data_IF_925798329008
#
_entry.id   IF_925798329008
#
_cell.length_a   1.000
_cell.length_b   1.000
_cell.length_c   1.000
_cell.angle_alpha   90.00
_cell.angle_beta   90.00
_cell.angle_gamma   90.00
#
_symmetry.space_group_name_H-M   'P 1'
#
loop_
_entity.id
_entity.type
_entity.pdbx_description
1 polymer ?
#
# COMPACT_ATOMS: atom_id res chain seq x y z
N UNK A 1 -13.47 23.73 -36.45
CA UNK A 1 -11.76 24.32 -35.96
C UNK A 1 -10.39 23.54 -35.95
N UNK A 2 -10.21 22.29 -37.08
CA UNK A 2 -9.32 21.24 -37.29
C UNK A 2 -8.19 22.13 -37.43
N UNK A 3 -7.12 21.48 -36.42
CA UNK A 3 -5.98 21.84 -36.71
C UNK A 3 -4.95 20.72 -37.17
N UNK A 4 -4.57 21.01 -38.04
CA UNK A 4 -3.90 19.99 -39.20
C UNK A 4 -2.07 20.71 -38.82
N UNK A 5 -1.24 19.54 -38.14
CA UNK A 5 -0.15 19.60 -37.64
C UNK A 5 0.63 19.61 -38.85
N UNK A 6 1.00 20.27 -39.66
CA UNK A 6 1.74 20.12 -41.09
C UNK A 6 3.44 19.36 -40.22
N UNK A 7 3.90 18.47 -40.30
CA UNK A 7 4.96 17.65 -40.25
C UNK A 7 6.33 18.39 -41.39
N UNK A 8 7.62 18.53 -41.02
CA UNK A 8 8.28 19.33 -41.85
C UNK A 8 8.39 17.85 -43.13
N UNK A 9 8.39 17.44 -44.39
CA UNK A 9 8.99 16.92 -45.27
C UNK A 9 10.81 16.82 -45.51
N UNK A 10 11.28 16.58 -44.73
CA UNK A 10 12.87 16.45 -44.90
C UNK A 10 13.31 15.79 -46.28
N UNK A 11 13.43 16.38 -47.46
CA UNK A 11 13.53 15.80 -48.92
C UNK A 11 15.25 15.32 -48.83
N UNK A 12 15.46 14.39 -47.85
CA UNK A 12 16.33 14.00 -48.31
C UNK A 12 16.67 13.43 -49.90
N UNK A 13 17.17 13.82 -50.57
CA UNK A 13 17.53 13.07 -52.48
C UNK A 13 18.19 12.15 -52.02
N UNK A 14 18.31 11.05 -51.69
CA UNK A 14 18.76 9.71 -51.61
C UNK A 14 18.93 9.18 -53.24
N UNK A 15 20.16 9.68 -53.91
CA UNK A 15 20.58 8.69 -54.86
C UNK A 15 19.92 7.69 -55.09
N UNK A 16 19.31 7.05 -55.60
CA UNK A 16 18.71 5.92 -55.52
C UNK A 16 19.77 4.56 -56.23
N UNK A 17 20.32 4.44 -55.57
CA UNK A 17 21.25 3.33 -55.82
C UNK A 17 20.41 1.98 -55.58
N UNK A 18 20.04 1.33 -56.77
CA UNK A 18 19.37 0.44 -57.13
C UNK A 18 19.54 -0.49 -56.01
N UNK A 19 19.21 -0.66 -54.86
CA UNK A 19 19.47 -2.13 -53.88
C UNK A 19 18.37 -2.99 -54.37
N UNK A 20 18.37 -4.18 -54.65
CA UNK A 20 18.10 -5.21 -54.92
C UNK A 20 16.47 -5.44 -54.08
N UNK A 21 15.75 -6.05 -54.65
CA UNK A 21 14.25 -6.13 -53.74
C UNK A 21 14.47 -6.99 -52.92
N UNK A 22 15.65 -8.01 -52.93
CA UNK A 22 15.74 -9.18 -51.72
C UNK A 22 16.76 -8.28 -50.45
N UNK A 23 17.33 -7.43 -51.34
CA UNK A 23 17.92 -6.73 -49.60
C UNK A 23 17.36 -5.54 -48.74
N UNK A 24 16.25 -5.01 -49.57
CA UNK A 24 15.19 -4.03 -48.80
C UNK A 24 14.27 -5.21 -48.24
N UNK A 25 13.93 -6.25 -48.73
CA UNK A 25 12.75 -6.93 -47.94
C UNK A 25 13.77 -7.41 -46.42
N UNK A 26 14.76 -7.97 -47.28
CA UNK A 26 15.65 -8.48 -45.90
C UNK A 26 16.12 -7.55 -44.18
N UNK A 27 16.47 -5.86 -45.01
CA UNK A 27 16.40 -5.17 -44.07
C UNK A 27 15.32 -5.04 -43.10
N UNK A 28 13.94 -4.79 -43.81
CA UNK A 28 12.72 -4.79 -43.29
C UNK A 28 12.26 -5.95 -42.16
N UNK A 29 12.50 -7.36 -42.86
CA UNK A 29 12.50 -8.37 -41.63
C UNK A 29 13.36 -8.54 -40.76
N UNK A 30 14.73 -7.96 -40.65
CA UNK A 30 15.19 -7.93 -39.23
C UNK A 30 15.00 -6.77 -38.58
N UNK A 31 14.59 -5.76 -38.87
CA UNK A 31 13.92 -4.24 -38.16
C UNK A 31 12.81 -4.72 -37.49
N UNK A 32 11.45 -5.66 -38.18
CA UNK A 32 10.30 -6.04 -37.46
C UNK A 32 10.91 -7.18 -36.50
N UNK A 33 11.84 -8.19 -36.62
CA UNK A 33 11.96 -8.67 -36.03
C UNK A 33 12.62 -8.41 -34.69
N UNK A 34 13.56 -7.43 -34.96
CA UNK A 34 14.27 -6.15 -33.92
C UNK A 34 13.08 -5.98 -32.74
N UNK A 35 12.16 -5.26 -33.71
CA UNK A 35 11.33 -4.39 -32.79
C UNK A 35 10.31 -5.16 -31.81
N UNK A 36 9.96 -6.62 -32.45
CA UNK A 36 9.17 -7.41 -32.14
C UNK A 36 10.09 -7.89 -30.38
N UNK A 37 10.81 -8.36 -30.25
CA UNK A 37 11.91 -8.82 -29.42
C UNK A 37 11.48 -8.07 -28.32
N UNK A 38 12.36 -6.33 -28.85
CA UNK A 38 12.39 -5.54 -27.85
C UNK A 38 10.71 -5.08 -27.27
N UNK A 39 9.51 -5.50 -27.87
CA UNK A 39 8.28 -5.12 -27.22
C UNK A 39 8.01 -6.00 -26.35
N UNK A 40 8.75 -7.63 -27.07
CA UNK A 40 8.64 -8.72 -25.80
C UNK A 40 8.80 -8.67 -24.65
N UNK A 41 10.31 -7.88 -24.37
CA UNK A 41 10.88 -8.33 -23.33
C UNK A 41 10.49 -6.89 -22.45
N UNK A 42 9.83 -5.48 -22.93
CA UNK A 42 9.41 -4.59 -22.29
C UNK A 42 8.00 -5.05 -21.72
N UNK A 43 6.92 -5.84 -22.39
CA UNK A 43 6.10 -6.65 -22.01
C UNK A 43 6.04 -7.14 -20.39
N UNK A 44 7.06 -8.53 -20.75
CA UNK A 44 7.78 -8.83 -19.81
C UNK A 44 8.44 -8.42 -18.64
N UNK A 45 8.86 -6.95 -18.49
CA UNK A 45 9.68 -6.51 -17.69
C UNK A 45 7.98 -5.70 -17.21
N UNK A 46 7.27 -5.36 -17.69
CA UNK A 46 5.92 -4.63 -17.30
C UNK A 46 5.36 -5.45 -16.71
N UNK A 47 5.19 -7.07 -17.14
CA UNK A 47 3.97 -8.23 -15.84
C UNK A 47 5.27 -8.51 -14.34
N UNK A 48 6.45 -8.19 -14.53
CA UNK A 48 6.95 -8.61 -13.51
C UNK A 48 7.37 -7.03 -12.23
N UNK A 49 7.31 -5.63 -13.18
CA UNK A 49 7.32 -4.85 -12.32
C UNK A 49 5.55 -4.26 -12.08
N UNK A 50 4.76 -4.69 -12.33
CA UNK A 50 3.52 -4.84 -12.17
C UNK A 50 3.12 -5.95 -10.93
N UNK A 51 3.63 -6.86 -11.02
CA UNK A 51 3.37 -8.19 -9.97
C UNK A 51 4.12 -7.63 -8.79
N UNK A 52 5.34 -7.57 -9.14
CA UNK A 52 6.21 -6.48 -7.79
C UNK A 52 5.67 -5.42 -6.91
N UNK A 53 5.28 -4.33 -7.74
CA UNK A 53 4.22 -3.28 -7.11
C UNK A 53 3.13 -3.42 -7.02
N UNK A 54 2.33 -4.37 -6.80
CA UNK A 54 1.04 -4.59 -6.71
C UNK A 54 1.28 -5.00 -4.82
N UNK A 55 2.16 -6.26 -5.10
CA UNK A 55 2.42 -7.22 -3.75
C UNK A 55 3.24 -6.39 -2.73
N UNK A 56 4.10 -5.56 -3.20
CA UNK A 56 4.75 -4.83 -2.17
C UNK A 56 4.12 -3.51 -1.71
N UNK A 57 2.90 -3.29 -2.57
CA UNK A 57 2.18 -2.01 -2.04
C UNK A 57 1.21 -2.48 -1.35
N UNK A 58 0.59 -4.24 -1.56
CA UNK A 58 -0.47 -4.49 -0.66
C UNK A 58 -0.45 -4.85 0.56
N UNK A 59 1.53 -5.46 1.25
CA UNK A 59 2.03 -5.04 2.24
C UNK A 59 2.44 -3.91 2.68
N UNK A 60 2.44 -3.21 2.11
CA UNK A 60 2.76 -1.69 2.31
C UNK A 60 1.77 -0.80 3.25
N UNK A 61 0.60 -1.45 2.75
CA UNK A 61 -1.23 -0.86 3.10
C UNK A 61 -1.50 -1.41 4.33
N UNK A 62 -0.97 -2.67 4.20
CA UNK A 62 -1.28 -3.46 5.60
C UNK A 62 -0.59 -2.93 6.75
N UNK A 63 1.14 -2.67 6.69
CA UNK A 63 1.34 -2.62 7.65
C UNK A 63 1.43 -0.57 8.22
N UNK A 64 1.41 0.27 7.06
CA UNK A 64 0.57 1.26 6.95
C UNK A 64 -0.60 1.66 7.76
N UNK A 65 -1.51 0.92 7.35
CA UNK A 65 -2.88 1.37 7.72
C UNK A 65 -3.21 0.67 9.39
N UNK A 66 -2.36 -0.26 9.45
CA UNK A 66 -2.61 -0.91 11.30
C UNK A 66 -1.51 0.04 11.66
N UNK A 67 -0.96 0.70 11.21
CA UNK A 67 -0.22 1.98 12.28
C UNK A 67 -1.10 2.96 12.55
N UNK A 68 -1.66 3.00 11.29
CA UNK A 68 -2.90 4.75 11.59
C UNK A 68 -4.23 4.82 11.99
N UNK A 69 -4.28 3.62 11.29
CA UNK A 69 -6.16 3.57 11.61
C UNK A 69 -6.08 2.14 12.63
N UNK A 70 -5.99 2.27 14.18
CA UNK A 70 -5.87 1.66 15.09
C UNK A 70 -7.06 0.23 15.19
N UNK A 71 -8.05 0.51 14.50
CA UNK A 71 -9.42 -0.40 14.07
C UNK A 71 -8.98 -1.67 13.38
N UNK A 72 -8.02 -1.17 11.57
CA UNK A 72 -7.83 -2.06 11.10
C UNK A 72 -6.64 -2.65 11.63
N UNK A 73 -6.22 -2.74 12.53
CA UNK A 73 -5.47 -3.82 13.33
C UNK A 73 -5.67 -4.88 13.85
N UNK A 74 -6.90 -4.90 14.13
CA UNK A 74 -8.06 -5.74 14.45
C UNK A 74 -8.11 -6.73 13.36
N UNK A 75 -8.65 -5.92 12.54
CA UNK A 75 -9.29 -6.67 11.43
C UNK A 75 -8.38 -6.90 9.61
N UNK A 76 -6.94 -6.77 9.88
CA UNK A 76 -6.05 -6.51 8.97
C UNK A 76 -6.53 -7.53 7.56
N UNK A 77 -7.07 -8.63 7.49
CA UNK A 77 -7.88 -8.92 6.60
C UNK A 77 -8.45 -8.16 5.75
N UNK A 78 -9.06 -7.54 6.05
CA UNK A 78 -9.91 -6.47 5.88
C UNK A 78 -9.25 -5.14 4.52
N UNK A 79 -7.96 -4.99 4.57
CA UNK A 79 -7.09 -4.53 3.69
C UNK A 79 -6.25 -5.35 2.40
N UNK A 80 -6.41 -6.75 3.13
CA UNK A 80 -6.19 -7.93 2.12
C UNK A 80 -7.08 -8.26 1.15
N UNK A 81 -8.47 -8.79 1.74
CA UNK A 81 -9.68 -8.51 0.62
C UNK A 81 -9.84 -7.61 -0.09
N UNK A 82 -9.66 -6.42 0.37
CA UNK A 82 -9.83 -4.82 -0.57
C UNK A 82 -9.37 -4.96 -1.89
N UNK A 83 -7.39 -5.23 -1.34
CA UNK A 83 -6.87 -5.05 -2.45
C UNK A 83 -6.74 -6.49 -3.34
N UNK A 84 -7.07 -7.65 -2.77
CA UNK A 84 -7.56 -8.53 -3.54
C UNK A 84 -9.12 -8.78 -4.70
N UNK A 85 -10.09 -7.65 -3.95
CA UNK A 85 -11.18 -7.43 -4.49
C UNK A 85 -10.62 -5.89 -5.83
N UNK A 86 -10.36 -5.40 -5.75
CA UNK A 86 -9.55 -3.79 -6.62
C UNK A 86 -8.52 -4.50 -7.55
N UNK A 87 -7.85 -5.68 -7.14
CA UNK A 87 -7.32 -6.03 -8.12
C UNK A 87 -7.98 -6.71 -9.42
N UNK A 88 -9.08 -7.86 -8.76
CA UNK A 88 -10.02 -8.51 -10.00
C UNK A 88 -10.80 -7.61 -10.50
N UNK A 89 -11.33 -6.39 -9.70
CA UNK A 89 -12.12 -5.41 -10.82
C UNK A 89 -11.65 -4.53 -11.33
N UNK A 90 -10.26 -4.51 -11.39
CA UNK A 90 -9.39 -3.95 -12.01
C UNK A 90 -8.83 -4.50 -13.31
N UNK A 91 -8.45 -5.87 -13.16
CA UNK A 91 -8.32 -6.82 -14.45
C UNK A 91 -9.55 -7.05 -15.13
N UNK A 92 -10.86 -7.48 -15.00
CA UNK A 92 -12.11 -6.87 -15.20
C UNK A 92 -12.24 -5.94 -16.70
N UNK A 93 -11.67 -4.78 -15.61
CA UNK A 93 -12.06 -3.61 -16.64
C UNK A 93 -10.57 -3.29 -17.07
N UNK A 94 -9.82 -4.23 -17.31
CA UNK A 94 -8.74 -4.39 -18.48
C UNK A 94 -8.99 -3.55 -20.24
N UNK A 95 -10.16 -4.11 -20.60
CA UNK A 95 -10.82 -4.48 -21.84
C UNK A 95 -11.58 -3.30 -22.01
N UNK A 96 -11.59 -2.01 -20.68
CA UNK A 96 -12.49 -0.92 -20.88
C UNK A 96 -11.57 0.06 -21.07
N UNK A 97 -11.89 1.26 -21.95
CA UNK A 97 -10.96 2.30 -22.18
C UNK A 97 -10.65 3.22 -21.29
N UNK A 98 -11.29 3.26 -20.40
CA UNK A 98 -11.27 4.11 -18.97
C UNK A 98 -9.73 3.88 -18.35
N UNK A 99 -9.14 4.77 -18.05
CA UNK A 99 -7.96 5.28 -17.52
C UNK A 99 -7.53 5.45 -16.05
N UNK A 100 -7.99 3.80 -15.32
CA UNK A 100 -8.00 3.66 -14.16
C UNK A 100 -6.86 4.12 -13.12
N UNK A 101 -5.95 4.13 -13.69
CA UNK A 101 -3.91 4.18 -13.31
C UNK A 101 -4.25 5.71 -12.86
N UNK A 102 -4.74 6.23 -14.09
CA UNK A 102 -4.99 8.07 -13.67
C UNK A 102 -5.97 8.72 -12.43
N UNK A 103 -6.29 7.59 -11.72
CA UNK A 103 -7.53 8.43 -10.61
C UNK A 103 -6.43 8.05 -9.20
N UNK A 104 -5.69 7.16 -9.40
CA UNK A 104 -4.74 6.04 -8.35
C UNK A 104 -3.98 7.33 -7.46
N UNK A 105 -3.39 8.57 -7.73
CA UNK A 105 -2.78 9.10 -7.17
C UNK A 105 -3.97 10.34 -6.25
N UNK A 106 -4.88 10.31 -7.17
CA UNK A 106 -5.93 11.73 -5.75
C UNK A 106 -7.03 10.24 -5.08
N UNK A 107 -7.04 9.08 -5.31
CA UNK A 107 -7.64 7.92 -4.40
C UNK A 107 -6.61 7.70 -3.29
N UNK A 108 -5.38 7.90 -3.59
CA UNK A 108 -4.03 7.33 -2.77
C UNK A 108 -4.27 8.57 -1.79
N UNK A 109 -4.02 9.50 -2.00
CA UNK A 109 -3.91 10.66 -1.33
C UNK A 109 -5.09 11.10 -0.55
N UNK A 110 -6.17 11.06 -0.82
CA UNK A 110 -7.63 10.78 -0.35
C UNK A 110 -7.40 9.92 0.97
N UNK A 111 -7.22 8.44 0.52
CA UNK A 111 -6.87 7.70 1.40
C UNK A 111 -6.17 8.03 2.73
N UNK A 112 -5.05 8.59 2.29
CA UNK A 112 -3.93 9.09 3.68
C UNK A 112 -4.40 9.82 4.35
N UNK A 113 -5.19 10.88 3.28
CA UNK A 113 -5.62 12.44 3.94
C UNK A 113 -6.75 11.51 5.12
N UNK A 114 -7.41 10.51 4.80
CA UNK A 114 -8.63 9.89 5.39
C UNK A 114 -8.09 9.21 6.84
N UNK A 115 -6.86 8.70 6.72
CA UNK A 115 -6.27 7.78 7.68
C UNK A 115 -5.72 8.47 8.47
N UNK A 116 -4.92 10.00 8.12
CA UNK A 116 -4.65 10.72 9.18
C UNK A 116 -5.18 11.60 10.17
N UNK A 117 -6.91 11.92 9.20
CA UNK A 117 -7.68 12.19 9.48
C UNK A 117 -8.47 11.70 10.89
N UNK A 118 -8.44 10.19 10.66
CA UNK A 118 -8.97 9.13 11.80
C UNK A 118 -7.94 9.07 12.59
N UNK A 119 -6.65 9.13 12.54
CA UNK A 119 -5.93 8.99 13.47
C UNK A 119 -5.76 10.33 14.69
N UNK A 120 -5.83 11.74 13.84
CA UNK A 120 -5.96 12.68 14.22
C UNK A 120 -7.34 13.11 15.41
N UNK A 121 -8.75 12.78 14.73
CA UNK A 121 -9.86 12.37 15.90
C UNK A 121 -9.74 11.08 16.76
N UNK A 122 -8.93 10.47 16.61
CA UNK A 122 -8.82 9.45 17.27
C UNK A 122 -7.72 9.82 18.73
N UNK A 123 -6.83 10.42 18.27
CA UNK A 123 -5.66 11.16 19.48
C UNK A 123 -6.82 12.35 19.91
N UNK A 124 -7.51 13.34 19.22
CA UNK A 124 -7.42 14.60 19.93
C UNK A 124 -9.34 13.85 20.81
N UNK A 125 -10.35 12.85 20.23
CA UNK A 125 -11.31 12.30 21.09
C UNK A 125 -10.43 11.26 21.99
N UNK A 126 -9.53 11.93 23.39
CA UNK A 126 -9.52 11.13 24.42
C UNK A 126 -10.61 10.64 25.06
N UNK A 127 -11.38 10.00 24.31
CA UNK A 127 -13.04 10.08 25.24
C UNK A 127 -13.78 8.93 24.13
N UNK A 128 -13.39 8.53 22.94
CA UNK A 128 -14.06 7.68 22.53
C UNK A 128 -13.63 6.11 23.22
N UNK A 129 -14.95 5.76 23.67
CA UNK A 129 -15.06 4.80 23.90
C UNK A 129 -15.70 3.65 22.92
N UNK A 130 -15.20 3.15 22.32
CA UNK A 130 -15.75 2.04 20.95
C UNK A 130 -16.89 1.42 21.89
N UNK A 131 -18.36 1.67 21.81
CA UNK A 131 -19.17 0.41 22.14
C UNK A 131 -19.29 -0.96 21.10
N UNK A 132 -18.71 -1.50 21.59
CA UNK A 132 -18.92 -3.04 20.89
C UNK A 132 -20.09 -3.74 21.62
N UNK A 133 -20.76 -3.07 20.65
CA UNK A 133 -22.71 -3.66 21.26
C UNK A 133 -23.00 -4.30 22.01
N UNK A 134 -23.54 -3.88 22.99
CA UNK A 134 -24.25 -4.30 24.29
C UNK A 134 -24.07 -5.67 24.84
N UNK A 135 -22.42 -5.26 25.48
CA UNK A 135 -22.32 -6.62 25.93
C UNK A 135 -22.74 -6.37 27.40
N UNK A 136 -23.99 -7.39 27.81
CA UNK A 136 -24.33 -7.58 28.94
C UNK A 136 -23.54 -8.55 29.94
N UNK A 137 -22.08 -8.80 29.86
CA UNK A 137 -21.53 -9.90 30.42
C UNK A 137 -19.60 -9.23 30.80
N UNK A 138 -19.42 -9.35 32.36
CA UNK A 138 -17.98 -8.35 31.95
C UNK A 138 -17.12 -9.11 31.96
N UNK A 139 -16.79 -9.95 31.15
CA UNK A 139 -15.64 -10.94 31.46
C UNK A 139 -15.22 -10.66 30.40
N UNK A 140 -15.36 -10.21 28.91
CA UNK A 140 -14.24 -10.04 27.80
C UNK A 140 -13.06 -8.37 28.52
N UNK A 141 -12.43 -9.02 29.36
CA UNK A 141 -11.13 -7.30 28.78
C UNK A 141 -10.33 -7.01 27.96
N UNK A 142 -10.67 -6.24 27.06
CA UNK A 142 -10.16 -5.79 26.20
C UNK A 142 -8.82 -4.84 26.54
N UNK A 143 -7.59 -5.42 26.60
CA UNK A 143 -7.11 -4.18 27.33
C UNK A 143 -6.71 -3.01 26.35
N UNK A 144 -7.39 -2.12 26.95
CA UNK A 144 -7.15 -0.80 26.53
C UNK A 144 -8.54 0.37 26.89
N UNK A 145 -9.78 -0.22 27.23
CA UNK A 145 -10.57 0.21 27.57
C UNK A 145 -10.74 0.78 28.97
N UNK A 146 -10.74 1.85 29.39
CA UNK A 146 -11.67 2.47 30.66
C UNK A 146 -12.96 2.28 30.56
N UNK A 147 -13.23 1.67 31.38
CA UNK A 147 -14.92 1.65 31.90
C UNK A 147 -15.11 3.23 31.79
N UNK A 148 -15.90 4.14 31.71
CA UNK A 148 -16.45 5.05 31.50
C UNK A 148 -18.07 5.58 30.69
N UNK A 149 -18.85 5.89 32.07
CA UNK A 149 -20.05 6.31 31.70
C UNK A 149 -20.56 6.56 30.59
N UNK A 150 -21.49 6.18 29.64
CA UNK A 150 -22.12 6.61 28.11
C UNK A 150 -22.32 7.65 28.81
N UNK A 151 -22.23 9.11 28.21
CA UNK A 151 -22.97 9.91 27.80
C UNK A 151 -23.38 9.76 26.34
N UNK A 152 -25.09 10.26 26.45
CA UNK A 152 -25.77 9.86 25.64
C UNK A 152 -25.60 11.03 24.16
N UNK A 153 -25.02 11.59 24.02
CA UNK A 153 -24.75 12.35 23.30
C UNK A 153 -23.39 12.11 22.25
N UNK A 154 -22.77 11.24 22.79
CA UNK A 154 -21.11 10.35 22.00
C UNK A 154 -22.00 9.96 20.51
N UNK A 155 -21.53 10.84 19.59
CA UNK A 155 -21.79 10.29 18.11
C UNK A 155 -20.62 8.94 17.93
N UNK A 156 -21.42 7.75 17.87
CA UNK A 156 -20.29 6.45 18.19
C UNK A 156 -20.42 6.61 16.42
N UNK A 157 -19.09 6.17 16.27
CA UNK A 157 -19.01 6.08 14.77
C UNK A 157 -18.65 4.23 14.65
N UNK A 158 -19.97 3.81 14.03
CA UNK A 158 -19.65 2.36 14.00
C UNK A 158 -18.63 2.08 13.56
N UNK A 159 -17.73 1.06 13.89
CA UNK A 159 -16.52 0.50 13.68
C UNK A 159 -16.66 -0.05 11.60
N UNK A 160 -17.81 -0.69 11.60
CA UNK A 160 -18.11 -1.20 10.61
C UNK A 160 -18.23 -0.02 9.50
N UNK A 161 -19.06 0.98 9.63
CA UNK A 161 -18.32 1.85 8.69
C UNK A 161 -17.24 2.48 8.65
N UNK A 162 -16.29 2.48 9.51
CA UNK A 162 -15.02 3.28 9.31
C UNK A 162 -14.24 2.12 8.48
N UNK A 163 -14.25 0.91 8.95
CA UNK A 163 -13.86 -0.40 7.81
C UNK A 163 -14.35 -0.71 6.41
N UNK A 164 -15.38 -0.07 5.79
CA UNK A 164 -15.94 -0.18 4.97
C UNK A 164 -16.04 0.87 3.97
N UNK A 165 -15.75 1.94 4.73
CA UNK A 165 -15.36 3.30 3.74
C UNK A 165 -13.54 2.79 3.53
N UNK A 166 -12.40 2.58 4.80
CA UNK A 166 -11.12 2.03 4.18
C UNK A 166 -11.25 0.94 3.43
N UNK A 167 -11.95 -0.01 3.06
CA UNK A 167 -11.92 -0.97 2.13
C UNK A 167 -12.55 -0.53 0.77
N UNK A 168 -13.36 0.32 0.71
CA UNK A 168 -13.84 0.77 -0.31
C UNK A 168 -12.43 1.66 -0.58
N UNK A 169 -11.61 2.07 -0.34
CA UNK A 169 -10.85 3.21 -0.33
C UNK A 169 -9.46 2.23 -1.08
N UNK A 170 -9.46 1.45 -0.32
CA UNK A 170 -8.18 0.71 -0.55
C UNK A 170 -8.36 -0.26 -1.76
N UNK A 171 -9.84 -0.48 -2.05
CA UNK A 171 -9.84 -1.67 -3.17
C UNK A 171 -10.01 -0.63 -4.12
N UNK A 172 -10.40 0.60 -4.36
CA UNK A 172 -10.42 1.37 -5.42
C UNK A 172 -8.56 2.22 -5.89
N UNK A 173 -7.94 2.16 -4.86
CA UNK A 173 -6.35 1.67 -5.24
C UNK A 173 -6.17 0.77 -6.08
N UNK A 174 -6.31 -0.51 -5.61
CA UNK A 174 -5.93 -1.66 -6.44
C UNK A 174 -6.97 -1.89 -7.70
N UNK A 175 -7.97 -0.92 -7.80
CA UNK A 175 -8.15 -0.93 -9.37
C UNK A 175 -7.56 -0.60 -10.48
N UNK A 176 -6.70 0.40 -10.21
CA UNK A 176 -5.51 1.05 -11.16
C UNK A 176 -4.50 0.27 -11.62
N UNK A 177 -4.10 -0.25 -10.43
CA UNK A 177 -3.48 -1.37 -10.78
C UNK A 177 -3.47 -2.67 -11.24
N UNK A 178 -4.93 -3.17 -11.02
CA UNK A 178 -5.26 -4.59 -11.81
C UNK A 178 -6.08 -3.98 -12.96
N UNK A 179 -6.03 -3.17 -13.22
CA UNK A 179 -6.54 -2.78 -14.52
C UNK A 179 -4.95 -2.89 -15.68
N UNK A 180 -3.73 -2.55 -14.97
CA UNK A 180 -2.84 -2.41 -15.88
C UNK A 180 -2.19 -3.88 -15.55
N UNK A 181 -2.22 -4.68 -15.01
CA UNK A 181 -1.75 -6.23 -14.58
C UNK A 181 -3.09 -7.23 -15.69
N UNK A 182 -4.11 -6.69 -15.67
CA UNK A 182 -5.12 -7.40 -16.80
C UNK A 182 -4.76 -6.71 -18.37
N UNK A 183 -4.08 -5.41 -18.22
CA UNK A 183 -3.68 -5.48 -19.70
C UNK A 183 -2.06 -6.24 -20.33
N UNK A 184 -1.70 -6.08 -19.16
CA UNK A 184 -0.09 -6.95 -19.20
C UNK A 184 -0.31 -8.05 -19.74
N UNK A 185 -1.31 -8.83 -18.94
CA UNK A 185 -1.45 -10.28 -19.37
C UNK A 185 -1.75 -10.53 -21.04
N UNK A 186 -2.97 -9.08 -20.92
CA UNK A 186 -3.94 -9.23 -22.48
C UNK A 186 -2.46 -8.97 -23.63
N UNK A 187 -1.37 -8.15 -23.54
CA UNK A 187 -0.49 -8.02 -24.62
C UNK A 187 0.36 -8.86 -24.91
N UNK A 188 0.89 -9.74 -23.67
CA UNK A 188 1.91 -10.86 -23.80
C UNK A 188 1.40 -12.23 -24.38
N UNK A 189 2.43 -12.69 -25.42
CA UNK A 189 2.11 -13.84 -25.72
C UNK A 189 1.73 -15.30 -25.32
N UNK A 190 2.84 -15.16 -24.04
CA UNK A 190 2.87 -16.53 -23.67
C UNK A 190 2.22 -16.62 -22.16
N UNK A 191 0.99 -16.97 -21.89
CA UNK A 191 0.35 -17.16 -20.41
C UNK A 191 0.91 -17.29 -19.29
N UNK A 192 1.56 -18.84 -19.92
CA UNK A 192 2.39 -19.29 -18.40
C UNK A 192 3.92 -18.54 -18.19
N UNK A 193 4.20 -18.09 -19.29
CA UNK A 193 5.74 -17.53 -18.90
C UNK A 193 5.31 -16.27 -18.10
N UNK A 194 3.99 -15.56 -18.68
CA UNK A 194 3.36 -14.21 -18.14
C UNK A 194 3.19 -14.34 -17.04
N UNK A 195 2.72 -15.26 -16.28
CA UNK A 195 2.30 -16.00 -14.54
C UNK A 195 3.05 -16.18 -14.01
N UNK A 196 4.41 -16.82 -14.66
CA UNK A 196 5.92 -16.95 -13.74
C UNK A 196 6.26 -15.92 -13.33
N UNK A 197 6.80 -14.76 -14.50
CA UNK A 197 7.07 -13.42 -14.47
C UNK A 197 6.50 -12.48 -13.16
N UNK A 198 5.24 -13.23 -13.40
CA UNK A 198 4.23 -11.71 -12.76
C UNK A 198 4.28 -12.33 -11.07
N UNK A 199 4.62 -14.03 -11.38
CA UNK A 199 4.91 -14.39 -9.66
C UNK A 199 5.99 -14.12 -9.23
N UNK A 200 6.92 -14.02 -9.94
CA UNK A 200 8.57 -14.01 -9.40
C UNK A 200 8.32 -12.39 -9.43
N UNK A 201 7.91 -11.22 -10.23
CA UNK A 201 7.83 -10.06 -9.29
C UNK A 201 6.92 -9.87 -7.73
N UNK A 202 6.30 -10.29 -7.79
CA UNK A 202 5.49 -11.14 -6.78
C UNK A 202 6.43 -11.08 -5.47
N UNK A 203 7.24 -12.28 -5.59
CA UNK A 203 7.96 -12.91 -4.68
C UNK A 203 8.96 -11.37 -4.04
N UNK A 204 9.77 -11.05 -5.17
CA UNK A 204 10.50 -9.89 -5.39
C UNK A 204 9.67 -8.70 -4.59
N UNK A 205 8.71 -8.46 -4.40
CA UNK A 205 7.71 -7.68 -3.88
C UNK A 205 7.52 -7.95 -2.37
N UNK A 206 7.43 -8.90 -2.21
CA UNK A 206 7.49 -9.87 -0.70
C UNK A 206 9.15 -8.93 0.05
N UNK A 207 9.71 -9.74 -1.11
CA UNK A 207 11.21 -9.60 -0.31
C UNK A 207 11.49 -8.54 -0.05
N UNK A 208 11.47 -7.12 -1.14
CA UNK A 208 11.77 -6.20 -1.02
C UNK A 208 11.39 -5.20 0.07
N UNK A 209 10.02 -5.63 0.16
CA UNK A 209 9.32 -4.70 1.29
C UNK A 209 9.75 -5.22 3.10
N UNK A 210 10.12 -6.13 3.00
CA UNK A 210 10.74 -7.41 4.08
C UNK A 210 12.19 -6.91 4.60
N UNK A 211 12.60 -6.50 3.24
CA UNK A 211 14.31 -5.97 3.34
C UNK A 211 14.21 -4.24 4.34
N UNK A 212 13.20 -3.66 3.95
CA UNK A 212 12.81 -2.41 3.84
C UNK A 212 12.26 -1.99 5.19
N UNK A 213 11.07 -3.18 5.55
CA UNK A 213 10.83 -3.36 6.85
C UNK A 213 11.95 -3.90 8.01
N UNK A 214 12.74 -4.54 7.70
CA UNK A 214 13.71 -5.34 8.50
C UNK A 214 14.71 -3.88 8.57
N UNK A 215 15.55 -3.52 7.55
CA UNK A 215 16.58 -2.02 7.41
C UNK A 215 15.61 -0.81 8.77
N UNK A 216 13.98 -0.72 8.53
CA UNK A 216 13.89 0.58 9.31
C UNK A 216 13.93 0.37 10.67
N UNK A 217 12.94 -1.39 10.94
CA UNK A 217 13.20 -1.56 12.36
C UNK A 217 14.28 -1.74 13.14
N UNK A 218 15.74 -2.11 12.18
CA UNK A 218 16.62 -2.60 12.95
C UNK A 218 17.63 -1.58 13.56
N UNK A 219 17.48 -0.27 12.82
CA UNK A 219 18.55 0.53 12.98
C UNK A 219 18.05 1.97 13.63
N UNK A 220 16.65 2.10 13.75
CA UNK A 220 16.42 3.70 14.34
C UNK A 220 15.76 3.38 15.67
N UNK A 221 14.99 1.92 15.88
CA UNK A 221 13.64 2.08 17.24
C UNK A 221 15.09 0.89 18.24
N UNK A 222 15.36 0.36 18.18
CA UNK A 222 15.80 -0.71 19.14
C UNK A 222 16.59 -0.60 19.88
N UNK A 223 17.41 0.41 19.38
CA UNK A 223 18.21 0.91 20.37
C UNK A 223 18.27 2.58 20.93
N UNK A 224 17.42 3.21 20.43
CA UNK A 224 16.93 4.35 21.20
C UNK A 224 15.81 4.04 22.82
N UNK A 225 14.74 3.31 22.26
CA UNK A 225 13.79 2.60 23.27
C UNK A 225 14.40 1.89 24.33
N UNK A 226 15.22 0.57 24.24
CA UNK A 226 16.32 0.29 24.74
C UNK A 226 16.98 1.24 25.92
N UNK A 227 17.85 2.27 25.27
CA UNK A 227 18.82 3.29 26.07
C UNK A 227 17.51 3.80 26.87
N UNK A 228 16.38 4.37 26.56
CA UNK A 228 15.55 4.77 27.12
C UNK A 228 14.88 4.40 28.35
N UNK A 229 14.78 3.39 28.18
CA UNK A 229 14.21 2.47 28.98
C UNK A 229 14.88 2.24 30.77
N UNK A 230 15.65 1.78 30.01
CA UNK A 230 17.31 1.32 31.08
C UNK A 230 17.50 2.60 31.70
N UNK A 231 17.69 4.00 30.96
CA UNK A 231 18.03 5.28 31.97
C UNK A 231 16.96 5.47 32.83
N UNK A 232 15.13 5.31 32.33
CA UNK A 232 14.06 5.46 33.44
C UNK A 232 14.39 4.37 34.46
N UNK A 233 14.44 2.59 34.21
CA UNK A 233 14.67 2.18 35.10
C UNK A 233 15.40 2.09 36.02
N UNK A 234 17.01 2.08 35.81
CA UNK A 234 17.96 3.11 37.10
C UNK A 234 17.62 4.34 37.86
N UNK A 235 16.86 5.67 37.08
CA UNK A 235 16.67 6.58 38.00
C UNK A 235 15.29 6.08 38.73
N UNK A 236 14.92 5.79 38.80
CA UNK A 236 13.66 4.76 39.40
C UNK A 236 14.10 4.04 40.16
N UNK A 237 14.73 3.52 40.14
CA UNK A 237 15.79 2.45 41.27
C UNK A 237 16.34 3.58 42.18
N UNK A 238 16.90 4.17 41.53
CA UNK A 238 18.17 5.18 42.68
C UNK A 238 16.98 5.85 43.80
N UNK A 239 15.90 6.75 42.55
CA UNK A 239 14.62 7.35 43.84
C UNK A 239 14.34 6.48 44.67
N UNK A 240 14.33 5.16 44.67
CA UNK A 240 13.14 4.23 45.31
C UNK A 240 14.40 3.70 47.04
N UNK A 241 15.41 3.54 46.19
CA UNK A 241 16.43 3.39 47.46
C UNK A 241 16.87 4.92 48.57
N UNK A 242 16.81 6.07 48.03
CA UNK A 242 17.39 6.98 48.64
C UNK A 242 16.44 7.71 49.45
N UNK A 243 14.67 6.96 49.94
CA UNK A 243 13.82 7.15 50.25
C UNK A 243 13.54 6.60 51.26
N UNK A 244 14.25 5.95 52.82
CA UNK A 244 13.66 5.17 53.59
C UNK A 244 12.44 5.37 54.07
N UNK A 245 11.32 4.75 53.98
CA UNK A 245 10.13 5.16 54.56
C UNK A 245 9.80 5.04 55.83
N UNK A 246 11.12 4.67 56.71
CA UNK A 246 10.74 4.90 57.84
C UNK A 246 10.80 6.52 58.34
N UNK A 247 11.04 7.12 57.60
CA UNK A 247 11.09 8.87 58.17
C UNK A 247 9.43 9.53 57.64
N UNK A 248 8.63 8.67 57.51
CA UNK A 248 7.20 9.44 57.51
C UNK A 248 6.21 8.70 58.70
N UNK A 249 6.45 7.98 59.28
CA UNK A 249 5.68 7.23 60.14
C UNK A 249 5.92 7.97 61.82
N UNK A 250 6.85 8.89 61.66
CA UNK A 250 7.21 9.76 63.21
C UNK A 250 6.73 10.96 63.30
N UNK A 251 5.99 11.26 62.45
CA UNK A 251 5.02 12.64 62.12
C UNK A 251 3.93 12.84 62.44
N UNK A 252 3.18 11.54 62.92
CA UNK A 252 1.93 11.60 63.39
C UNK A 252 1.47 10.46 64.35
N UNK A 253 2.40 10.73 65.76
CA UNK A 253 2.33 10.31 66.92
C UNK A 253 2.73 11.49 67.81
#
# INVERSE_FOLDING_TARGET
MAFRIATPRSTVKITKMHRSPLGEQMTVAVEEAHFSVEKVRLQALNLFLVGFLVLFLELACIRWFAAWVVFLQFFTNVVLIASFLGMSCGCLAARQSRNWLGYFPFIALGTVVAALAMFKIYNHWSGLSIDVGGQASPQEVFFGTEYRHPDVAQFVVPIEAVAAVFFVLVALMFVGLGQVLGRAFDAYPNRVIGYTLNIGGSLAGIVGFSAISFLNSGYANIRLESYLFTQQASANTLYRVREPSWCKQRRRR
#
